data_IF_033741423227
#
_entry.id   IF_033741423227
#
_cell.length_a   1.000
_cell.length_b   1.000
_cell.length_c   1.000
_cell.angle_alpha   90.00
_cell.angle_beta   90.00
_cell.angle_gamma   90.00
#
_symmetry.space_group_name_H-M   'P 1'
#
loop_
_entity.id
_entity.type
_entity.pdbx_description
1 polymer ?
#
# COMPACT_ATOMS: atom_id res chain seq x y z
N UNK A 1 20.29 14.93 57.79
CA UNK A 1 20.10 15.10 56.56
C UNK A 1 20.57 14.52 55.27
N UNK A 2 19.66 13.42 55.17
CA UNK A 2 20.15 13.17 53.94
C UNK A 2 19.77 13.24 52.41
N UNK A 3 20.10 14.27 51.28
CA UNK A 3 19.34 14.38 50.41
C UNK A 3 19.58 13.41 49.05
N UNK A 4 18.26 12.76 48.65
CA UNK A 4 17.92 12.16 47.81
C UNK A 4 18.09 12.44 46.54
N UNK A 5 19.25 12.52 45.34
CA UNK A 5 19.18 12.45 44.50
C UNK A 5 18.25 11.95 43.52
N UNK A 6 16.89 12.34 43.08
CA UNK A 6 16.27 11.16 41.77
C UNK A 6 17.11 11.80 40.76
N UNK A 7 17.54 10.37 39.83
CA UNK A 7 18.23 10.40 39.04
C UNK A 7 17.03 10.28 37.92
N UNK A 8 16.25 11.10 37.01
CA UNK A 8 15.07 10.99 36.41
C UNK A 8 15.95 10.65 34.96
N UNK A 9 16.19 9.41 34.82
CA UNK A 9 16.62 8.87 33.26
C UNK A 9 15.48 9.28 32.04
N UNK A 10 15.55 10.74 31.34
CA UNK A 10 15.02 10.91 30.29
C UNK A 10 15.15 9.90 29.47
N UNK A 11 14.40 9.04 29.17
CA UNK A 11 14.27 7.58 27.93
C UNK A 11 13.45 8.85 27.42
N UNK A 12 14.50 9.17 26.03
CA UNK A 12 14.42 9.31 24.76
C UNK A 12 14.03 8.36 23.51
N UNK A 13 12.77 8.35 23.40
CA UNK A 13 12.12 7.52 22.62
C UNK A 13 12.64 8.07 20.98
N UNK A 14 13.85 7.63 20.78
CA UNK A 14 13.67 7.98 19.11
C UNK A 14 12.43 7.25 18.55
N UNK A 15 11.78 8.27 18.06
CA UNK A 15 11.15 8.09 17.22
C UNK A 15 11.67 7.31 15.74
N UNK A 16 11.87 6.25 15.38
CA UNK A 16 12.29 5.44 14.16
C UNK A 16 11.48 5.79 13.26
N UNK A 17 11.54 6.80 12.43
CA UNK A 17 11.35 7.63 11.27
C UNK A 17 11.55 5.43 10.32
N UNK A 18 10.18 4.87 9.72
CA UNK A 18 10.20 3.89 9.07
C UNK A 18 10.45 3.91 7.72
N UNK A 19 11.45 3.66 7.19
CA UNK A 19 11.29 4.13 5.76
C UNK A 19 11.64 2.90 4.49
N UNK A 20 11.44 1.80 4.78
CA UNK A 20 11.52 0.59 4.32
C UNK A 20 11.01 -0.43 4.74
N UNK A 21 9.97 -0.68 3.83
CA UNK A 21 8.69 -2.05 3.86
C UNK A 21 9.77 -3.48 2.76
N UNK A 22 9.30 -4.54 3.04
CA UNK A 22 9.90 -5.82 2.99
C UNK A 22 8.98 -6.81 3.08
N UNK A 23 8.58 -7.31 1.78
CA UNK A 23 7.68 -9.07 2.34
C UNK A 23 7.77 -9.93 1.27
N UNK A 24 7.13 -10.81 1.64
CA UNK A 24 6.78 -12.02 0.21
C UNK A 24 5.27 -11.59 -0.10
N UNK A 25 5.09 -12.02 -0.84
CA UNK A 25 3.78 -11.94 -1.85
C UNK A 25 3.53 -12.97 -2.39
N UNK A 26 1.84 -13.39 -1.79
CA UNK A 26 1.36 -14.36 -2.55
C UNK A 26 0.34 -13.68 -3.12
N UNK A 27 -0.44 -13.57 -4.46
CA UNK A 27 -1.50 -13.02 -5.14
C UNK A 27 -2.25 -14.02 -5.87
N UNK A 28 -3.70 -14.07 -5.41
CA UNK A 28 -4.35 -14.74 -5.80
C UNK A 28 -5.44 -14.22 -6.72
N UNK A 29 -5.62 -14.37 -7.91
CA UNK A 29 -6.25 -13.96 -8.57
C UNK A 29 -7.70 -14.87 -9.14
N UNK A 30 -9.13 -14.36 -8.81
CA UNK A 30 -10.13 -15.30 -9.21
C UNK A 30 -10.36 -15.61 -10.77
N UNK A 31 -10.06 -16.37 -11.79
CA UNK A 31 -10.62 -16.27 -13.31
C UNK A 31 -12.23 -15.87 -13.27
N UNK A 32 -12.53 -15.93 -14.54
CA UNK A 32 -13.82 -16.31 -14.73
C UNK A 32 -14.49 -17.52 -14.63
N UNK A 33 -13.94 -18.29 -14.95
CA UNK A 33 -14.15 -19.92 -15.08
C UNK A 33 -13.99 -20.17 -13.69
N UNK A 34 -13.80 -19.31 -12.54
CA UNK A 34 -13.75 -20.18 -11.37
C UNK A 34 -12.34 -20.52 -10.79
N UNK A 35 -11.55 -20.57 -12.17
CA UNK A 35 -9.95 -21.08 -11.46
C UNK A 35 -9.16 -19.85 -10.95
N UNK A 36 -8.31 -19.97 -10.21
CA UNK A 36 -7.14 -19.15 -9.69
C UNK A 36 -5.90 -19.49 -9.79
N UNK A 37 -5.40 -18.22 -10.61
CA UNK A 37 -4.48 -17.94 -11.00
C UNK A 37 -3.26 -17.69 -9.22
N UNK A 38 -1.91 -18.07 -9.29
CA UNK A 38 -1.63 -18.03 -8.10
C UNK A 38 -0.22 -17.03 -8.81
N UNK A 39 0.31 -15.80 -8.25
CA UNK A 39 1.94 -15.18 -8.03
C UNK A 39 2.59 -14.74 -7.32
N UNK A 40 3.80 -15.70 -6.92
CA UNK A 40 4.49 -15.72 -5.74
C UNK A 40 5.86 -14.81 -6.15
N UNK A 41 6.48 -14.35 -4.95
CA UNK A 41 7.26 -13.47 -5.28
C UNK A 41 7.72 -12.15 -3.90
N UNK A 42 8.23 -11.52 -4.06
CA UNK A 42 8.73 -10.58 -2.77
C UNK A 42 8.50 -8.96 -3.56
N UNK A 43 8.18 -8.13 -2.63
CA UNK A 43 7.93 -7.19 -2.53
C UNK A 43 8.84 -5.89 -1.33
N UNK A 44 9.26 -5.09 -2.27
CA UNK A 44 10.26 -4.05 -1.96
C UNK A 44 9.63 -2.47 -1.78
N UNK A 45 9.63 -1.84 -0.85
CA UNK A 45 9.56 0.10 -0.82
C UNK A 45 10.17 0.27 -0.25
N UNK A 46 11.15 1.23 -0.76
CA UNK A 46 12.12 2.55 -0.16
C UNK A 46 10.89 4.07 -0.11
N UNK A 47 11.22 4.59 1.11
CA UNK A 47 10.00 5.85 0.80
C UNK A 47 11.02 6.77 0.07
N UNK A 48 12.81 6.79 0.38
CA UNK A 48 13.19 7.68 0.09
C UNK A 48 13.45 7.59 -1.64
N UNK A 49 13.79 6.35 -1.99
CA UNK A 49 13.49 6.05 -3.55
C UNK A 49 12.52 5.95 -3.98
N UNK A 50 11.12 6.47 -3.44
CA UNK A 50 9.87 6.50 -3.89
C UNK A 50 9.64 5.63 -5.27
N UNK A 51 10.06 4.11 -4.87
CA UNK A 51 10.05 2.75 -5.72
C UNK A 51 9.33 1.84 -5.25
N UNK A 52 8.35 1.19 -5.60
CA UNK A 52 7.88 -0.03 -5.45
C UNK A 52 8.44 -1.06 -6.35
N UNK A 53 9.51 -2.15 -5.91
CA UNK A 53 10.05 -3.38 -6.59
C UNK A 53 9.17 -4.67 -6.49
N UNK A 54 8.75 -5.11 -7.23
CA UNK A 54 8.25 -6.76 -7.28
C UNK A 54 9.17 -7.24 -8.10
N UNK A 55 9.56 -8.55 -7.23
CA UNK A 55 10.20 -10.10 -7.82
C UNK A 55 9.43 -11.12 -7.94
N UNK A 56 9.02 -11.44 -8.64
CA UNK A 56 8.30 -12.59 -9.03
C UNK A 56 8.81 -14.09 -9.33
N UNK A 57 8.81 -14.82 -9.02
CA UNK A 57 9.18 -15.91 -9.17
C UNK A 57 8.54 -17.62 -9.88
N UNK A 58 7.54 -17.68 -9.47
CA UNK A 58 6.01 -18.58 -9.70
C UNK A 58 4.83 -17.13 -10.43
N UNK A 59 4.27 -17.59 -11.59
CA UNK A 59 4.77 -18.69 -12.78
C UNK A 59 6.19 -18.98 -13.25
N UNK A 60 6.68 -17.51 -13.73
CA UNK A 60 7.78 -16.96 -14.46
C UNK A 60 8.22 -15.86 -12.96
N UNK A 61 9.91 -15.74 -13.55
CA UNK A 61 10.82 -15.00 -13.14
C UNK A 61 10.31 -13.88 -13.41
N UNK A 62 9.97 -12.76 -12.63
CA UNK A 62 9.62 -11.70 -13.85
C UNK A 62 10.03 -10.25 -12.91
N UNK A 63 10.21 -9.36 -13.17
CA UNK A 63 10.40 -8.40 -12.13
C UNK A 63 9.98 -6.83 -12.40
N UNK A 64 9.28 -6.04 -11.90
CA UNK A 64 8.22 -4.94 -12.40
C UNK A 64 8.71 -3.84 -11.08
N UNK A 65 8.91 -2.50 -11.49
CA UNK A 65 8.95 -1.62 -10.94
C UNK A 65 8.32 -0.56 -11.19
N UNK A 66 7.58 -0.23 -10.41
CA UNK A 66 6.49 1.06 -10.16
C UNK A 66 7.32 2.46 -9.78
N UNK A 67 7.59 3.15 -10.38
CA UNK A 67 8.48 4.72 -10.26
C UNK A 67 7.38 5.77 -11.10
N UNK A 68 7.20 7.07 -10.43
CA UNK A 68 6.47 8.08 -10.37
C UNK A 68 4.70 7.41 -11.23
N UNK A 69 4.67 8.01 -12.46
CA UNK A 69 3.21 7.50 -13.39
C UNK A 69 3.35 6.01 -13.70
N UNK A 70 5.01 5.54 -13.50
CA UNK A 70 4.75 4.14 -14.63
C UNK A 70 5.24 2.97 -13.50
N UNK A 71 4.79 1.78 -14.49
CA UNK A 71 4.80 0.50 -14.15
C UNK A 71 6.13 0.14 -15.16
N UNK A 72 7.66 -0.67 -14.95
CA UNK A 72 8.41 -1.23 -15.60
C UNK A 72 8.03 -2.42 -15.51
N UNK A 73 8.04 -3.38 -17.26
CA UNK A 73 8.13 -4.90 -16.72
C UNK A 73 9.53 -5.06 -17.32
N UNK A 74 10.23 -5.93 -16.57
CA UNK A 74 11.68 -6.96 -16.79
C UNK A 74 11.32 -7.71 -16.46
N UNK A 75 12.11 -9.37 -17.59
CA UNK A 75 12.18 -10.50 -17.96
C UNK A 75 13.60 -10.36 -18.49
N UNK A 76 14.38 -11.35 -17.52
CA UNK A 76 15.95 -11.61 -17.98
C UNK A 76 16.32 -10.52 -18.14
N UNK A 77 15.92 -9.39 -17.19
CA UNK A 77 17.24 -8.01 -17.24
C UNK A 77 16.71 -7.02 -18.20
N UNK A 78 15.93 -7.47 -19.34
CA UNK A 78 15.45 -6.67 -20.95
C UNK A 78 14.25 -6.09 -20.05
N UNK A 79 14.14 -4.61 -20.10
CA UNK A 79 12.35 -3.81 -20.18
C UNK A 79 11.80 -4.38 -21.55
N UNK A 80 10.89 -5.17 -20.76
CA UNK A 80 9.69 -5.69 -21.81
C UNK A 80 8.50 -4.91 -22.05
N UNK A 81 8.11 -3.90 -21.17
CA UNK A 81 6.91 -3.55 -20.98
C UNK A 81 7.01 -1.96 -20.20
N UNK A 82 6.03 -1.07 -20.57
CA UNK A 82 6.25 0.46 -19.90
C UNK A 82 4.64 0.77 -20.15
N UNK A 83 4.31 0.83 -19.21
CA UNK A 83 2.84 1.00 -18.73
C UNK A 83 2.44 2.14 -18.03
N UNK A 84 1.59 3.08 -18.42
CA UNK A 84 0.95 4.02 -17.55
C UNK A 84 0.28 3.47 -16.17
N UNK A 85 0.96 4.26 -15.16
CA UNK A 85 -0.29 4.16 -13.41
C UNK A 85 -0.20 5.20 -12.66
N UNK A 86 -1.37 5.54 -12.63
CA UNK A 86 -1.51 7.02 -12.10
C UNK A 86 -1.99 6.70 -11.05
N UNK A 87 -1.25 5.87 -10.24
CA UNK A 87 -1.25 5.49 -8.71
C UNK A 87 0.61 5.56 -8.75
N UNK A 88 1.35 6.31 -7.96
CA UNK A 88 2.36 6.71 -7.72
C UNK A 88 2.84 5.84 -6.37
N UNK A 89 3.92 5.38 -6.19
CA UNK A 89 4.39 4.65 -5.41
C UNK A 89 4.14 5.03 -3.88
N UNK A 90 3.90 6.76 -3.90
CA UNK A 90 3.56 7.64 -2.29
C UNK A 90 1.79 7.03 -2.21
N UNK A 91 1.21 6.64 -2.97
CA UNK A 91 -0.15 6.32 -2.91
C UNK A 91 -0.75 4.45 -2.44
N UNK A 92 1.08 3.89 -2.67
CA UNK A 92 0.54 2.50 -2.38
C UNK A 92 0.60 2.04 -0.85
N UNK A 93 0.19 1.31 -0.62
CA UNK A 93 -0.53 0.50 1.15
C UNK A 93 1.33 0.60 1.54
N UNK A 94 2.36 0.65 1.01
CA UNK A 94 3.48 0.43 2.04
C UNK A 94 4.02 1.61 1.95
N UNK A 95 3.52 2.48 1.70
CA UNK A 95 4.26 4.09 1.95
C UNK A 95 2.99 4.44 3.25
N UNK A 96 1.42 3.64 3.14
CA UNK A 96 0.73 4.99 4.34
C UNK A 96 0.85 3.59 5.65
N UNK A 97 1.86 2.38 5.20
CA UNK A 97 2.24 1.65 6.32
C UNK A 97 3.27 2.27 7.14
N UNK A 98 4.54 2.95 6.09
CA UNK A 98 5.78 3.40 7.01
C UNK A 98 5.30 4.75 7.77
N UNK A 99 4.31 5.56 7.00
CA UNK A 99 3.69 6.78 7.56
C UNK A 99 2.93 6.55 8.65
N UNK A 100 2.70 5.39 9.05
CA UNK A 100 1.39 5.30 9.99
C UNK A 100 0.16 5.76 9.59
N UNK A 101 0.23 6.14 8.04
CA UNK A 101 -1.27 7.00 7.39
C UNK A 101 -2.31 5.70 7.22
N UNK A 102 -2.05 4.62 7.42
CA UNK A 102 -3.13 3.46 6.95
C UNK A 102 -3.96 3.50 7.36
N UNK A 103 -4.82 3.67 8.32
CA UNK A 103 -5.93 4.41 9.31
C UNK A 103 -6.77 5.24 8.32
N UNK A 104 -6.59 5.85 7.84
CA UNK A 104 -7.21 7.39 6.94
C UNK A 104 -7.00 6.67 5.52
N UNK A 105 -6.34 5.43 4.81
CA UNK A 105 -5.72 5.05 4.05
C UNK A 105 -4.91 6.79 2.74
N UNK A 106 -3.91 7.29 4.28
CA UNK A 106 -3.19 8.56 3.55
C UNK A 106 -4.20 9.79 3.03
N UNK A 107 -5.41 8.81 3.17
CA UNK A 107 -6.59 10.55 2.76
C UNK A 107 -6.09 12.12 3.82
N UNK A 108 -6.09 11.45 4.65
CA UNK A 108 -5.49 12.99 5.89
C UNK A 108 -4.14 14.15 5.42
N UNK A 109 -3.59 13.27 4.48
CA UNK A 109 -2.45 13.95 4.15
C UNK A 109 -2.84 14.03 2.87
N UNK A 110 -3.55 14.27 2.48
CA UNK A 110 -4.20 14.73 0.55
C UNK A 110 -5.04 15.81 0.45
N UNK A 111 -4.75 15.69 -1.17
CA UNK A 111 -5.90 16.79 -1.04
C UNK A 111 -7.86 16.53 -1.03
N UNK A 112 -7.91 14.99 -0.18
CA UNK A 112 -9.34 14.96 0.11
C UNK A 112 -9.60 15.44 1.38
N UNK A 113 -11.28 15.97 1.25
CA UNK A 113 -11.80 16.49 2.30
C UNK A 113 -12.74 15.50 2.59
N UNK A 114 -12.82 15.28 4.64
CA UNK A 114 -14.30 14.81 4.98
C UNK A 114 -15.12 15.10 4.63
N UNK A 115 -16.38 14.90 4.19
CA UNK A 115 -17.89 15.20 3.85
C UNK A 115 -19.05 14.72 4.58
N UNK A 116 -18.25 13.52 5.36
CA UNK A 116 -19.63 12.71 5.95
C UNK A 116 -18.59 12.03 6.98
N UNK A 117 -19.30 11.50 8.35
CA UNK A 117 -18.31 10.38 8.97
C UNK A 117 -19.99 9.66 10.05
N UNK A 118 -19.69 8.57 9.82
CA UNK A 118 -20.72 8.05 10.07
C UNK A 118 -20.40 6.51 11.47
N UNK A 119 -20.97 6.49 12.17
CA UNK A 119 -20.87 5.72 13.26
C UNK A 119 -21.71 3.92 13.33
N UNK A 120 -21.43 2.99 13.13
CA UNK A 120 -22.46 1.66 12.95
C UNK A 120 -21.63 0.87 13.69
N UNK A 121 -22.03 0.67 14.92
CA UNK A 121 -21.33 -0.31 16.25
C UNK A 121 -20.40 0.31 16.06
N UNK A 122 -19.40 -0.82 16.46
CA UNK A 122 -17.75 -0.51 16.24
C UNK A 122 -17.34 -0.22 15.12
N UNK A 123 -17.91 0.54 14.04
CA UNK A 123 -17.40 0.98 12.82
C UNK A 123 -17.66 2.50 12.55
N UNK A 124 -16.37 3.12 12.13
CA UNK A 124 -16.42 4.57 11.66
C UNK A 124 -16.53 4.45 10.41
N UNK A 125 -17.05 5.00 9.93
CA UNK A 125 -16.98 5.20 8.25
C UNK A 125 -17.18 6.57 7.53
N UNK A 126 -15.66 7.11 7.18
CA UNK A 126 -15.31 8.44 6.49
C UNK A 126 -15.80 8.22 5.15
N UNK A 127 -16.34 9.66 4.85
CA UNK A 127 -16.51 9.76 3.49
C UNK A 127 -15.67 10.87 3.11
N UNK A 128 -15.03 10.22 2.09
CA UNK A 128 -13.91 11.65 1.67
C UNK A 128 -14.28 12.05 0.44
N UNK A 129 -14.61 13.39 -0.49
CA UNK A 129 -14.84 14.12 -1.26
C UNK A 129 -12.97 14.35 -1.92
N UNK A 130 -13.17 14.04 -3.34
CA UNK A 130 -11.88 14.72 -3.70
C UNK A 130 -12.14 16.29 -4.07
N UNK A 131 -10.41 16.70 -4.41
CA UNK A 131 -10.52 17.99 -4.99
C UNK A 131 -11.21 18.41 -6.13
N UNK A 132 -11.68 19.72 -6.58
CA UNK A 132 -12.30 19.92 -7.29
C UNK A 132 -11.81 20.06 -8.56
N UNK A 133 -10.99 19.34 -9.05
CA UNK A 133 -9.89 18.71 -10.47
C UNK A 133 -10.63 18.43 -11.51
N UNK A 134 -11.26 18.84 -12.42
CA UNK A 134 -11.22 17.67 -13.59
C UNK A 134 -10.14 16.63 -13.92
N UNK A 135 -9.31 16.87 -13.94
CA UNK A 135 -8.82 15.44 -14.36
C UNK A 135 -8.27 14.71 -13.39
N UNK A 136 -8.72 14.86 -12.38
CA UNK A 136 -8.64 13.96 -11.14
C UNK A 136 -9.28 12.54 -11.60
N UNK A 137 -8.88 11.29 -11.23
CA UNK A 137 -9.75 10.21 -12.27
C UNK A 137 -10.62 9.94 -11.20
N UNK A 138 -10.61 9.90 -9.86
CA UNK A 138 -11.94 9.76 -8.38
C UNK A 138 -12.10 10.33 -8.49
N UNK A 139 -13.72 9.33 -7.93
CA UNK A 139 -14.29 10.34 -7.03
C UNK A 139 -14.54 9.96 -6.06
N UNK A 140 -15.57 9.76 -4.80
CA UNK A 140 -15.49 9.79 -3.24
C UNK A 140 -14.78 8.80 -2.82
N UNK A 141 -14.06 8.44 -1.77
CA UNK A 141 -13.70 7.71 -0.89
C UNK A 141 -14.35 7.03 0.54
N UNK A 142 -15.12 6.24 0.40
CA UNK A 142 -15.02 5.78 1.86
C UNK A 142 -14.19 4.75 2.60
N UNK A 143 -13.65 5.27 3.75
CA UNK A 143 -12.85 4.18 4.74
C UNK A 143 -13.78 3.98 5.74
N UNK A 144 -13.76 2.63 6.07
CA UNK A 144 -14.30 2.47 7.12
C UNK A 144 -12.75 1.97 8.15
N UNK A 145 -13.32 1.75 9.11
CA UNK A 145 -12.37 1.70 10.71
C UNK A 145 -12.82 0.89 12.13
N UNK A 146 -11.83 0.28 12.86
CA UNK A 146 -12.53 -0.12 13.84
C UNK A 146 -11.65 -0.33 14.52
N UNK A 147 -12.12 0.24 15.61
CA UNK A 147 -10.73 0.77 16.91
C UNK A 147 -9.61 1.35 16.26
N UNK A 148 -9.67 2.10 15.41
CA UNK A 148 -8.54 2.58 14.36
C UNK A 148 -8.30 1.72 13.74
N UNK A 149 -8.07 0.56 13.49
CA UNK A 149 -7.77 -0.37 12.05
C UNK A 149 -8.44 -0.44 10.86
N UNK A 150 -7.81 -0.04 10.17
CA UNK A 150 -8.42 0.18 8.70
C UNK A 150 -9.28 -1.22 8.43
N UNK A 151 -10.29 -1.25 7.98
CA UNK A 151 -11.38 -2.59 7.75
C UNK A 151 -11.48 -2.41 6.32
N UNK A 152 -11.73 -1.31 5.64
CA UNK A 152 -12.03 -1.50 4.15
C UNK A 152 -11.90 0.16 3.86
N UNK A 153 -12.02 -0.10 1.95
CA UNK A 153 -12.02 1.28 1.23
C UNK A 153 -12.44 0.79 0.47
N UNK A 154 -13.60 2.16 -0.05
CA UNK A 154 -14.44 1.71 -1.13
C UNK A 154 -14.01 3.07 -2.06
N UNK A 155 -13.64 2.95 -2.95
CA UNK A 155 -13.15 3.86 -3.99
C UNK A 155 -14.22 4.13 -5.31
N UNK A 156 -14.70 5.28 -5.74
CA UNK A 156 -15.91 5.16 -6.84
C UNK A 156 -15.39 6.15 -7.93
N UNK A 157 -15.65 6.06 -9.31
CA UNK A 157 -15.58 7.18 -9.73
C UNK A 157 -15.96 8.41 -10.31
N UNK A 158 -16.37 9.37 -10.70
CA UNK A 158 -16.70 10.75 -10.35
C UNK A 158 -18.75 10.63 -11.03
N UNK A 159 -18.71 9.56 -11.18
CA UNK A 159 -20.36 9.10 -11.53
C UNK A 159 -21.01 8.25 -10.55
N UNK A 160 -20.00 7.91 -9.49
CA UNK A 160 -20.83 7.63 -8.03
C UNK A 160 -20.71 5.84 -8.35
N UNK A 161 -19.68 5.20 -9.58
CA UNK A 161 -19.82 3.89 -9.72
C UNK A 161 -18.11 3.21 -8.92
N UNK A 162 -18.76 2.38 -8.49
CA UNK A 162 -17.60 1.27 -7.63
C UNK A 162 -16.24 1.20 -8.86
N UNK A 163 -14.93 1.97 -8.40
CA UNK A 163 -14.01 1.25 -8.89
C UNK A 163 -13.31 0.29 -8.30
N UNK A 164 -13.12 0.23 -7.05
CA UNK A 164 -12.40 -0.84 -6.20
C UNK A 164 -13.04 -0.96 -5.12
N UNK A 165 -13.03 -2.15 -4.23
CA UNK A 165 -13.32 -2.06 -3.26
C UNK A 165 -12.09 -3.01 -2.44
N UNK A 166 -11.36 -2.25 -1.29
CA UNK A 166 -10.17 -3.22 -0.79
C UNK A 166 -10.65 -3.47 0.94
N UNK A 167 -10.82 -4.95 1.42
CA UNK A 167 -10.80 -5.34 2.62
C UNK A 167 -9.04 -5.83 3.49
N UNK A 168 -9.26 -4.99 4.48
CA UNK A 168 -8.16 -5.41 5.27
C UNK A 168 -8.31 -6.56 6.51
N UNK A 169 -6.93 -7.45 6.70
CA UNK A 169 -7.19 -8.25 7.33
C UNK A 169 -6.04 -8.71 8.09
N UNK A 170 -5.93 -9.82 9.10
CA UNK A 170 -4.55 -10.40 9.76
C UNK A 170 -3.83 -9.63 9.96
N UNK A 171 -3.82 -8.33 10.38
CA UNK A 171 -3.02 -7.62 11.35
C UNK A 171 -1.70 -8.24 12.05
N UNK A 172 -0.60 -7.69 11.72
CA UNK A 172 0.32 -8.20 12.30
C UNK A 172 0.93 -7.01 13.03
N UNK A 173 1.70 -6.91 14.20
CA UNK A 173 2.42 -5.40 15.21
C UNK A 173 4.03 -6.16 14.83
N UNK A 174 4.63 -5.30 13.89
CA UNK A 174 5.77 -5.21 13.48
C UNK A 174 6.91 -3.86 13.51
N UNK A 175 7.43 -4.01 14.40
CA UNK A 175 8.58 -2.58 15.24
C UNK A 175 7.60 -1.43 15.13
N UNK A 176 6.29 -1.96 16.00
CA UNK A 176 5.70 -0.63 16.58
C UNK A 176 4.50 -0.24 15.22
N UNK A 177 4.62 -0.75 14.38
CA UNK A 177 3.64 -0.48 13.15
C UNK A 177 2.61 -1.85 12.71
N UNK A 178 0.86 -1.40 13.14
CA UNK A 178 0.20 -2.22 12.78
C UNK A 178 0.19 -3.06 10.92
N UNK A 179 0.62 -3.73 10.52
CA UNK A 179 0.82 -3.99 8.83
C UNK A 179 -0.58 -5.29 8.81
N UNK A 180 -1.71 -5.19 7.99
CA UNK A 180 -2.26 -5.84 7.60
C UNK A 180 -1.52 -7.22 6.67
N UNK A 181 -1.70 -8.29 6.96
CA UNK A 181 -0.91 -9.20 6.56
C UNK A 181 -2.06 -9.51 4.72
N UNK A 182 -3.16 -9.52 4.91
CA UNK A 182 -3.90 -9.75 4.00
C UNK A 182 -5.06 -8.95 3.47
N UNK A 183 -5.22 -8.68 1.97
CA UNK A 183 -5.88 -7.61 1.44
C UNK A 183 -6.83 -8.66 0.54
N UNK A 184 -7.78 -8.69 0.44
CA UNK A 184 -9.31 -9.12 -0.63
C UNK A 184 -9.29 -7.80 -1.40
N UNK A 185 -9.09 -7.59 -2.43
CA UNK A 185 -9.51 -6.51 -3.58
C UNK A 185 -10.68 -6.86 -4.77
N UNK A 186 -11.51 -6.18 -4.82
CA UNK A 186 -12.68 -6.44 -5.96
C UNK A 186 -12.44 -5.62 -6.31
N UNK A 187 -12.07 -5.33 -7.79
CA UNK A 187 -12.07 -4.56 -8.99
C UNK A 187 -13.32 -4.39 -9.67
N UNK A 188 -13.85 -3.40 -10.35
CA UNK A 188 -15.09 -3.00 -11.58
C UNK A 188 -14.51 -2.11 -12.31
N UNK A 189 -14.12 -3.03 -13.39
CA UNK A 189 -13.41 -2.14 -15.11
C UNK A 189 -14.04 -2.77 -16.10
N UNK A 190 -14.77 -2.11 -16.70
CA UNK A 190 -15.28 -2.32 -17.53
C UNK A 190 -16.43 -3.20 -17.57
N UNK A 191 -17.04 -3.13 -16.69
CA UNK A 191 -18.47 -3.94 -16.17
C UNK A 191 -18.08 -5.45 -15.80
N UNK A 192 -16.29 -6.04 -15.62
CA UNK A 192 -15.69 -6.72 -15.54
C UNK A 192 -15.39 -6.84 -14.06
N UNK A 193 -15.63 -7.48 -13.11
CA UNK A 193 -15.69 -8.09 -11.91
C UNK A 193 -14.19 -8.94 -11.64
N UNK A 194 -13.23 -8.42 -11.40
CA UNK A 194 -12.19 -9.10 -10.65
C UNK A 194 -11.90 -9.14 -9.42
N UNK A 195 -11.88 -10.21 -8.50
CA UNK A 195 -11.49 -10.75 -7.40
C UNK A 195 -9.91 -11.14 -7.07
N UNK A 196 -9.03 -10.85 -6.07
CA UNK A 196 -7.98 -10.41 -6.01
C UNK A 196 -7.65 -11.11 -4.64
N UNK A 197 -6.44 -11.69 -3.75
CA UNK A 197 -6.45 -12.31 -2.42
C UNK A 197 -4.82 -11.43 -2.32
N UNK A 198 -4.01 -10.63 -2.01
CA UNK A 198 -2.92 -10.63 -1.51
C UNK A 198 -2.50 -10.60 -0.33
N UNK A 199 -1.59 -12.00 -0.17
CA UNK A 199 -1.01 -12.18 1.53
C UNK A 199 0.59 -11.43 1.11
N UNK A 200 1.00 -11.20 2.62
CA UNK A 200 2.18 -10.90 2.82
C UNK A 200 2.57 -11.63 3.84
N UNK A 201 3.85 -12.14 3.50
CA UNK A 201 4.48 -13.14 4.67
C UNK A 201 5.78 -12.52 4.80
N UNK A 202 6.62 -13.09 6.17
CA UNK A 202 7.93 -12.51 6.31
C UNK A 202 7.85 -11.10 6.45
N UNK A 203 7.43 -9.79 6.97
CA UNK A 203 7.57 -8.76 6.95
C UNK A 203 8.62 -8.40 7.67
N UNK A 204 9.00 -7.14 6.68
CA UNK A 204 10.75 -6.74 7.54
C UNK A 204 10.44 -5.12 7.36
N UNK A 205 10.29 -4.29 7.96
CA UNK A 205 10.33 -2.81 8.22
C UNK A 205 11.83 -2.58 8.57
N UNK A 206 12.10 -1.76 7.97
CA UNK A 206 13.70 -0.96 8.17
C UNK A 206 15.04 -1.86 8.19
N UNK A 207 14.73 -2.78 7.04
CA UNK A 207 15.95 -3.87 6.77
C UNK A 207 17.07 -3.03 6.61
N UNK A 208 18.10 -3.18 7.48
CA UNK A 208 19.55 -2.76 7.26
C UNK A 208 20.39 -3.45 5.54
N UNK A 209 21.38 -2.49 5.01
CA UNK A 209 22.16 -2.89 3.71
C UNK A 209 21.03 -3.21 3.28
N UNK A 210 21.76 -3.82 1.75
CA UNK A 210 20.54 -4.20 0.75
C UNK A 210 20.58 -2.97 -0.11
N UNK A 211 21.08 -1.57 0.02
CA UNK A 211 20.78 -0.58 -0.30
C UNK A 211 20.09 -1.00 -1.99
N UNK A 212 21.73 -1.21 -2.87
CA UNK A 212 21.06 -2.07 -4.64
C UNK A 212 20.00 -2.61 -4.63
N UNK A 213 19.27 -3.38 -3.70
CA UNK A 213 18.07 -4.16 -3.71
C UNK A 213 17.02 -3.28 -3.55
N UNK A 214 17.27 -1.93 -3.23
CA UNK A 214 15.97 -0.96 -3.17
C UNK A 214 16.24 0.48 -4.16
N UNK A 215 17.27 0.53 -4.74
CA UNK A 215 18.01 1.69 -5.69
C UNK A 215 17.97 1.10 -6.90
N UNK A 216 16.92 -0.13 -7.41
CA UNK A 216 16.90 -0.04 -8.56
C UNK A 216 17.20 1.11 -9.53
N UNK A 217 18.35 0.74 -10.72
CA UNK A 217 18.46 1.72 -11.78
C UNK A 217 18.06 1.63 -12.84
N UNK A 218 17.07 2.56 -13.58
CA UNK A 218 16.89 2.30 -14.64
C UNK A 218 17.60 2.80 -15.39
N UNK A 219 18.11 2.48 -16.67
CA UNK A 219 19.00 2.94 -17.89
C UNK A 219 18.38 4.47 -18.70
N UNK A 220 18.56 5.29 -18.21
CA UNK A 220 17.80 6.36 -18.61
C UNK A 220 17.70 6.59 -20.43
N UNK A 221 18.45 5.37 -21.23
CA UNK A 221 17.92 5.65 -22.76
C UNK A 221 16.60 4.75 -23.12
N UNK A 222 16.00 4.06 -22.04
CA UNK A 222 14.74 3.16 -22.17
C UNK A 222 13.42 4.22 -21.90
N UNK A 223 13.46 5.10 -21.40
CA UNK A 223 12.25 5.84 -21.36
C UNK A 223 11.45 6.54 -22.09
#
# INVERSE_FOLDING_TARGET
MFLIFSFFLFVQGYSQNSYRFKADITIKVKLQDGTFQYTKGSVRYDRNYKKVLYSTFFPQKEFYVSVDTLILKYVNDKLVSVQNNPLRPELSIFHFILNNDISDFGLKNSNFSITNVEKTDDLIITKWSPPVNPKFPFGTILVSTKNKRLQSVLIHNKKGEILNRQIYKKYSFINGIEIPSEILSVSYLAGVKSYQIIEFGKIQINEQGHDSEYDFQIAKNKL
#
